data_IF_300955575671
#
_entry.id   IF_300955575671
#
_cell.length_a   1.000
_cell.length_b   1.000
_cell.length_c   1.000
_cell.angle_alpha   90.00
_cell.angle_beta   90.00
_cell.angle_gamma   90.00
#
_symmetry.space_group_name_H-M   'P 1'
#
loop_
_entity.id
_entity.type
_entity.pdbx_description
1 polymer ?
#
# COMPACT_ATOMS: atom_id res chain seq x y z
N UNK A 1 25.93 7.83 -3.98
CA UNK A 1 24.90 8.10 -3.55
C UNK A 1 23.70 7.23 -4.65
N UNK A 2 23.18 6.17 -3.81
CA UNK A 2 22.60 4.86 -4.28
C UNK A 2 21.30 4.95 -4.47
N UNK A 3 20.85 4.54 -5.42
CA UNK A 3 19.64 4.61 -5.99
C UNK A 3 18.32 4.30 -5.48
N UNK A 4 17.18 4.62 -4.83
CA UNK A 4 16.52 4.78 -4.25
C UNK A 4 15.00 4.04 -4.80
N UNK A 5 15.22 3.11 -5.42
CA UNK A 5 14.51 2.66 -6.14
C UNK A 5 14.18 1.06 -4.97
N UNK A 6 14.98 0.64 -4.01
CA UNK A 6 15.44 -0.28 -3.47
C UNK A 6 14.45 -0.21 -1.79
N UNK A 7 14.07 0.93 -1.14
CA UNK A 7 13.43 1.13 -0.15
C UNK A 7 12.34 0.79 0.02
N UNK A 8 11.16 0.71 -1.04
CA UNK A 8 9.81 1.01 -0.88
C UNK A 8 9.76 -1.04 -1.69
N UNK A 9 10.30 -1.87 -1.89
CA UNK A 9 9.77 -3.04 -2.18
C UNK A 9 8.47 -3.48 -1.16
N UNK A 10 6.93 -3.73 -2.46
CA UNK A 10 5.95 -4.33 -1.65
C UNK A 10 6.39 -6.00 -0.74
N UNK A 11 6.10 -5.09 0.59
CA UNK A 11 6.18 -6.64 1.53
C UNK A 11 5.02 -7.41 1.26
N UNK A 12 5.79 -8.78 0.71
CA UNK A 12 4.61 -9.91 -0.13
C UNK A 12 4.21 -10.64 1.61
N UNK A 13 3.83 -10.10 2.40
CA UNK A 13 2.76 -10.44 3.79
C UNK A 13 1.62 -9.41 3.49
N UNK A 14 1.72 -8.44 3.36
CA UNK A 14 0.70 -7.33 3.26
C UNK A 14 -0.22 -7.82 1.92
N UNK A 15 0.70 -8.11 0.78
CA UNK A 15 -0.21 -8.04 -0.40
C UNK A 15 -1.02 -9.18 -0.32
N UNK A 16 -0.29 -10.74 0.31
CA UNK A 16 -1.15 -11.77 0.60
C UNK A 16 -2.55 -11.22 1.49
N UNK A 17 -2.28 -10.81 2.30
CA UNK A 17 -3.63 -10.06 3.18
C UNK A 17 -4.81 -9.54 2.40
N UNK A 18 -4.34 -8.99 1.78
CA UNK A 18 -5.33 -8.16 0.93
C UNK A 18 -5.46 -9.20 -0.71
N UNK A 19 -4.81 -9.53 -1.38
CA UNK A 19 -5.12 -10.21 -2.70
C UNK A 19 -4.72 -9.29 -3.52
N UNK A 20 -3.89 -10.37 -4.76
CA UNK A 20 -3.56 -9.41 -5.59
C UNK A 20 -4.55 -9.23 -6.74
N UNK A 21 -5.69 -9.98 -6.53
CA UNK A 21 -6.92 -9.34 -7.26
C UNK A 21 -7.24 -7.86 -7.32
N UNK A 22 -7.29 -7.72 -5.85
CA UNK A 22 -7.67 -6.45 -5.42
C UNK A 22 -6.95 -5.19 -5.49
N UNK A 23 -5.09 -5.65 -5.43
CA UNK A 23 -3.86 -4.95 -5.76
C UNK A 23 -3.87 -3.90 -7.42
N UNK A 24 -4.56 -5.38 -7.67
CA UNK A 24 -4.64 -4.83 -9.19
C UNK A 24 -5.66 -3.93 -9.92
N UNK A 25 -7.00 -4.55 -9.06
CA UNK A 25 -8.23 -3.72 -9.82
C UNK A 25 -7.61 -2.18 -9.50
N UNK A 26 -7.41 -1.82 -8.37
CA UNK A 26 -7.39 -0.47 -7.51
C UNK A 26 -6.02 0.15 -7.83
N UNK A 27 -4.99 -0.52 -8.63
CA UNK A 27 -3.78 -0.10 -8.67
C UNK A 27 -2.63 0.53 -7.25
N UNK A 28 -3.38 -0.41 -6.14
CA UNK A 28 -2.82 0.00 -5.43
C UNK A 28 -1.85 -1.12 -4.53
N UNK A 29 -0.44 -0.56 -3.98
CA UNK A 29 0.89 -1.02 -3.49
C UNK A 29 0.93 -1.11 -1.83
N UNK A 30 0.56 -2.03 -1.08
CA UNK A 30 1.24 -1.94 -0.01
C UNK A 30 2.70 -2.38 0.10
N UNK A 31 3.25 -1.19 1.17
CA UNK A 31 4.53 -1.06 0.78
C UNK A 31 5.44 -2.10 2.24
N UNK A 32 4.82 -1.10 3.33
CA UNK A 32 5.63 -1.88 4.29
C UNK A 32 4.97 -1.24 5.92
N UNK A 33 5.44 -1.91 7.30
CA UNK A 33 4.35 -1.67 7.89
C UNK A 33 5.33 -0.64 8.97
N UNK A 34 5.21 0.70 9.46
CA UNK A 34 6.37 1.51 10.62
C UNK A 34 4.86 1.76 11.53
N UNK A 35 5.48 0.88 12.83
CA UNK A 35 4.75 1.07 13.83
C UNK A 35 3.42 0.60 13.85
N UNK A 36 2.19 1.35 14.10
CA UNK A 36 1.06 0.65 13.78
C UNK A 36 0.38 1.12 11.98
N UNK A 37 1.22 1.71 11.74
CA UNK A 37 0.78 2.16 10.25
C UNK A 37 0.99 1.50 9.22
N UNK A 38 0.31 0.74 8.50
CA UNK A 38 0.84 0.30 7.24
C UNK A 38 0.74 1.53 5.83
N UNK A 39 2.09 1.82 5.22
CA UNK A 39 2.36 2.51 4.26
C UNK A 39 1.93 1.93 2.64
N UNK A 40 1.25 2.79 2.69
CA UNK A 40 0.17 2.27 0.77
C UNK A 40 0.63 3.14 -0.38
N UNK A 41 0.98 3.03 -1.38
CA UNK A 41 0.57 3.71 -2.69
C UNK A 41 -0.43 3.04 -3.34
N UNK A 42 -0.74 4.33 -4.13
CA UNK A 42 -2.03 4.52 -4.78
C UNK A 42 -1.53 5.78 -5.65
N UNK A 43 -2.12 5.41 -6.52
CA UNK A 43 -2.17 5.47 -8.53
C UNK A 43 -2.28 7.47 -8.30
N UNK A 44 -3.69 7.62 -7.62
CA UNK A 44 -4.36 8.62 -7.45
C UNK A 44 -5.33 9.42 -5.83
N UNK A 45 -5.95 10.04 -5.24
CA UNK A 45 -6.44 10.22 -4.80
C UNK A 45 -8.14 9.70 -4.44
N UNK A 46 -8.69 8.98 -5.59
CA UNK A 46 -10.07 8.56 -6.27
C UNK A 46 -9.55 7.25 -5.50
N UNK A 47 -8.46 6.48 -5.87
CA UNK A 47 -8.11 5.20 -5.81
C UNK A 47 -8.00 5.00 -4.04
N UNK A 48 -7.17 6.26 -3.53
CA UNK A 48 -7.24 6.16 -2.04
C UNK A 48 -8.40 6.17 -1.36
N UNK A 49 -9.41 6.86 -1.80
CA UNK A 49 -10.88 7.06 -1.03
C UNK A 49 -11.85 5.58 -1.30
N UNK A 50 -11.45 5.18 -2.12
CA UNK A 50 -12.84 3.91 -2.56
C UNK A 50 -11.91 2.39 -1.87
N UNK A 51 -10.66 2.59 -1.06
CA UNK A 51 -10.17 1.55 -1.22
C UNK A 51 -9.96 1.51 0.75
N UNK A 52 -9.75 2.91 1.21
CA UNK A 52 -9.23 2.59 2.57
C UNK A 52 -9.88 2.06 3.44
N UNK A 53 -11.19 1.98 3.31
CA UNK A 53 -11.42 1.24 4.57
C UNK A 53 -11.12 -0.23 4.88
N UNK A 54 -11.40 -0.80 3.41
CA UNK A 54 -11.25 -1.85 3.35
C UNK A 54 -9.70 -2.26 3.85
N UNK A 55 -8.65 -1.46 2.92
CA UNK A 55 -7.36 -1.70 3.82
C UNK A 55 -6.96 -1.59 5.16
N UNK A 56 -7.88 -0.51 5.76
CA UNK A 56 -7.73 -0.73 7.11
C UNK A 56 -8.25 -2.00 7.60
N UNK A 57 -9.51 -2.70 7.58
CA UNK A 57 -10.01 -3.89 7.57
C UNK A 57 -8.75 -4.97 7.65
N UNK A 58 -8.31 -4.79 6.76
CA UNK A 58 -7.08 -6.25 6.39
C UNK A 58 -5.63 -5.75 7.06
N UNK A 59 -5.47 -4.96 7.05
CA UNK A 59 -3.75 -4.28 7.21
C UNK A 59 -3.82 -3.54 8.77
N UNK A 60 -4.77 -2.68 8.92
CA UNK A 60 -4.99 -1.59 10.12
C UNK A 60 -5.10 -0.71 9.61
N UNK A 61 -4.39 0.32 10.50
CA UNK A 61 -4.68 1.99 10.47
C UNK A 61 -3.04 1.92 8.96
N UNK A 62 -3.68 3.07 7.93
CA UNK A 62 -3.08 3.17 6.83
C UNK A 62 -3.11 4.08 6.56
N UNK A 63 -1.84 4.91 5.60
CA UNK A 63 -1.07 5.62 5.19
C UNK A 63 -0.67 5.85 3.91
N UNK A 64 -1.02 7.00 2.53
CA UNK A 64 -1.08 6.77 1.79
C UNK A 64 0.57 7.76 1.21
N UNK A 65 1.37 6.75 0.51
CA UNK A 65 2.84 7.92 -0.33
C UNK A 65 2.63 8.03 -1.52
N UNK A 66 3.26 8.81 -2.35
CA UNK A 66 3.46 9.37 -3.41
C UNK A 66 4.46 8.83 -3.78
N UNK A 67 4.73 8.07 -4.60
CA UNK A 67 5.87 6.83 -5.11
C UNK A 67 6.40 7.97 -6.28
N UNK A 68 7.45 8.99 -5.84
CA UNK A 68 8.21 10.08 -6.48
C UNK A 68 9.10 9.00 -7.72
#
# INVERSE_FOLDING_TARGET
MGNDLNEQRPDPRLVDLIGAGFIRKHGIVPLRRVGALTLVAAPDMWARLETVDRLEECLGPVTFVDLK
#
